data_IF_373563712689
#
_entry.id   IF_373563712689
#
_cell.length_a   1.000
_cell.length_b   1.000
_cell.length_c   1.000
_cell.angle_alpha   90.00
_cell.angle_beta   90.00
_cell.angle_gamma   90.00
#
_symmetry.space_group_name_H-M   'P 1'
#
loop_
_entity.id
_entity.type
_entity.pdbx_description
1 polymer ?
#
# COMPACT_ATOMS: atom_id res chain seq x y z
N UNK A 1 -17.62 -69.46 5.15
CA UNK A 1 -18.17 -68.93 7.41
C UNK A 1 -17.22 -67.37 7.37
N UNK A 2 -17.99 -66.57 7.33
CA UNK A 2 -16.70 -65.38 7.42
C UNK A 2 -17.32 -63.83 8.16
N UNK A 3 -16.58 -64.05 9.38
CA UNK A 3 -17.48 -62.95 10.19
C UNK A 3 -17.15 -61.49 9.94
N UNK A 4 -18.37 -60.68 10.06
CA UNK A 4 -18.22 -59.38 9.80
C UNK A 4 -18.41 -58.31 11.30
N UNK A 5 -17.40 -57.83 10.93
CA UNK A 5 -16.59 -57.10 12.37
C UNK A 5 -17.00 -55.65 12.07
N UNK A 6 -18.17 -54.85 12.68
CA UNK A 6 -18.62 -53.63 12.39
C UNK A 6 -17.80 -52.78 13.84
N UNK A 7 -16.94 -52.32 13.26
CA UNK A 7 -16.07 -50.98 13.78
C UNK A 7 -17.10 -49.49 13.46
N UNK A 8 -17.80 -49.29 14.49
CA UNK A 8 -18.94 -48.24 14.45
C UNK A 8 -17.88 -47.34 15.38
N UNK A 9 -17.68 -46.04 14.83
CA UNK A 9 -16.66 -45.28 14.59
C UNK A 9 -17.25 -44.00 15.45
N UNK A 10 -17.34 -43.77 17.08
CA UNK A 10 -18.31 -42.78 17.57
C UNK A 10 -17.28 -41.20 17.47
N UNK A 11 -17.61 -40.71 16.24
CA UNK A 11 -17.17 -39.63 16.07
C UNK A 11 -17.64 -38.40 17.29
N UNK A 12 -16.57 -38.25 18.52
CA UNK A 12 -16.99 -37.20 19.41
C UNK A 12 -17.04 -36.08 18.62
N UNK A 13 -17.63 -35.30 18.68
CA UNK A 13 -17.22 -33.99 18.09
C UNK A 13 -17.54 -33.07 19.16
N UNK A 14 -16.38 -32.71 19.48
CA UNK A 14 -16.41 -31.73 20.76
C UNK A 14 -16.47 -30.16 20.16
N UNK A 15 -17.45 -29.88 20.41
CA UNK A 15 -17.88 -28.36 20.28
C UNK A 15 -17.12 -27.55 21.67
N UNK A 16 -15.63 -27.50 20.81
CA UNK A 16 -14.68 -26.07 21.85
C UNK A 16 -15.62 -25.22 21.64
N UNK A 17 -15.90 -24.47 22.59
CA UNK A 17 -16.72 -23.17 22.40
C UNK A 17 -15.16 -22.12 22.40
N UNK A 18 -14.46 -22.32 21.33
CA UNK A 18 -13.47 -20.86 21.54
C UNK A 18 -14.05 -19.96 22.73
N UNK A 19 -13.62 -19.74 23.87
CA UNK A 19 -14.04 -18.56 24.42
C UNK A 19 -13.05 -17.30 23.46
N UNK A 20 -14.20 -16.45 23.15
CA UNK A 20 -13.20 -14.96 22.24
C UNK A 20 -12.14 -14.08 22.86
N UNK A 21 -11.14 -14.81 23.27
CA UNK A 21 -10.38 -14.29 24.20
C UNK A 21 -9.81 -12.50 23.78
N UNK A 22 -10.89 -11.45 24.15
CA UNK A 22 -10.59 -10.20 23.79
C UNK A 22 -8.86 -10.10 23.55
N UNK A 23 -8.45 -9.97 22.08
CA UNK A 23 -7.19 -9.83 22.08
C UNK A 23 -7.09 -8.03 22.58
N UNK A 24 -4.89 -8.06 23.38
CA UNK A 24 -5.46 -7.18 23.78
C UNK A 24 -3.90 -6.39 22.98
N UNK A 25 -4.09 -5.15 22.62
CA UNK A 25 -2.63 -4.24 22.34
C UNK A 25 -2.25 -3.27 22.91
N UNK A 26 -1.17 -3.08 22.90
CA UNK A 26 -0.04 -1.82 22.97
C UNK A 26 -0.29 -1.28 22.40
N UNK A 27 0.16 0.11 21.25
CA UNK A 27 0.16 0.70 20.55
C UNK A 27 1.52 0.43 19.58
N UNK A 28 2.73 -0.28 20.56
CA UNK A 28 3.60 -1.38 20.10
C UNK A 28 3.34 -2.35 19.01
N UNK A 29 1.86 -3.42 19.50
CA UNK A 29 1.70 -4.87 19.31
C UNK A 29 0.69 -4.39 18.40
N UNK A 30 0.26 -3.49 18.33
CA UNK A 30 -0.95 -2.61 17.19
C UNK A 30 -0.08 -2.57 16.17
N UNK A 31 0.93 -1.82 16.30
CA UNK A 31 1.76 -1.27 14.83
C UNK A 31 2.45 -2.40 14.32
N UNK A 32 3.05 -3.50 15.12
CA UNK A 32 3.80 -4.70 15.17
C UNK A 32 3.31 -5.89 14.13
N UNK A 33 1.50 -6.12 14.66
CA UNK A 33 1.00 -6.61 13.81
C UNK A 33 0.27 -6.38 12.83
N UNK A 34 -0.08 -4.28 12.58
CA UNK A 34 -0.02 -3.85 11.21
C UNK A 34 0.92 -3.98 10.34
N UNK A 35 2.19 -4.20 10.59
CA UNK A 35 3.26 -4.57 9.52
C UNK A 35 3.44 -5.75 9.23
N UNK A 36 2.56 -6.50 9.78
CA UNK A 36 2.85 -8.13 9.19
C UNK A 36 0.94 -8.58 8.64
N UNK A 37 0.23 -7.74 9.06
CA UNK A 37 -1.54 -8.40 8.40
C UNK A 37 -1.95 -6.99 7.57
N UNK A 38 -1.54 -6.16 7.62
CA UNK A 38 -2.38 -4.81 6.84
C UNK A 38 -1.93 -5.08 5.21
N UNK A 39 -3.18 -5.11 4.41
CA UNK A 39 -3.54 -5.94 3.00
C UNK A 39 -2.79 -4.30 2.37
N UNK A 40 -3.17 -4.00 2.16
CA UNK A 40 -1.70 -2.45 1.70
C UNK A 40 -0.12 -2.56 1.68
N UNK A 41 0.03 -3.15 2.80
CA UNK A 41 1.46 -3.17 2.86
C UNK A 41 2.03 -4.36 2.35
N UNK A 42 1.48 -5.60 2.64
CA UNK A 42 1.17 -6.64 2.16
C UNK A 42 1.79 -6.44 0.30
N UNK A 43 0.50 -5.75 -0.37
CA UNK A 43 0.90 -5.99 -1.55
C UNK A 43 2.10 -4.46 -1.90
N UNK A 44 2.54 -3.99 -1.34
CA UNK A 44 3.76 -3.12 -1.72
C UNK A 44 4.86 -3.89 -1.57
N UNK A 45 4.56 -5.07 -0.47
CA UNK A 45 5.76 -6.29 -0.62
C UNK A 45 5.72 -7.04 -1.45
N UNK A 46 4.35 -7.67 -2.17
CA UNK A 46 4.88 -8.06 -3.08
C UNK A 46 4.65 -7.71 -4.66
N UNK A 47 4.91 -6.06 -4.88
CA UNK A 47 5.44 -5.50 -5.97
C UNK A 47 6.65 -5.24 -5.79
N UNK A 48 7.33 -5.79 -4.48
CA UNK A 48 8.94 -5.71 -4.78
C UNK A 48 9.25 -7.00 -5.09
N UNK A 49 8.52 -7.95 -4.44
CA UNK A 49 8.83 -9.72 -4.81
C UNK A 49 8.73 -9.75 -6.34
N UNK A 50 7.51 -9.17 -7.06
CA UNK A 50 7.33 -9.40 -8.40
C UNK A 50 8.44 -8.21 -9.22
N UNK A 51 9.14 -7.06 -8.73
CA UNK A 51 10.01 -6.96 -9.31
C UNK A 51 11.22 -7.85 -9.14
N UNK A 52 11.51 -8.64 -8.43
CA UNK A 52 12.67 -9.60 -8.29
C UNK A 52 12.67 -10.64 -8.89
N UNK A 53 11.12 -11.43 -9.27
CA UNK A 53 10.87 -12.32 -10.45
C UNK A 53 11.14 -11.83 -11.89
N UNK A 54 10.44 -10.59 -11.50
CA UNK A 54 11.33 -9.69 -13.32
C UNK A 54 13.00 -9.55 -13.19
N UNK A 55 13.39 -9.38 -12.79
CA UNK A 55 14.82 -9.66 -12.85
C UNK A 55 15.12 -11.38 -13.58
N UNK A 56 14.80 -12.05 -12.85
CA UNK A 56 14.63 -13.56 -13.43
C UNK A 56 14.30 -13.93 -14.70
N UNK A 57 13.09 -12.92 -14.80
CA UNK A 57 12.06 -12.93 -16.27
C UNK A 57 13.30 -12.11 -17.78
N UNK A 58 14.04 -11.45 -17.34
CA UNK A 58 14.66 -10.60 -18.39
C UNK A 58 15.99 -11.48 -18.39
N UNK A 59 16.37 -11.76 -17.27
CA UNK A 59 17.57 -12.52 -16.78
C UNK A 59 17.42 -14.14 -18.41
N UNK A 60 16.41 -14.81 -18.05
CA UNK A 60 16.05 -15.93 -18.87
C UNK A 60 16.11 -15.64 -20.72
N UNK A 61 15.62 -14.79 -20.98
CA UNK A 61 16.09 -14.14 -22.57
C UNK A 61 17.72 -14.83 -22.73
N UNK A 62 18.44 -14.26 -21.78
CA UNK A 62 20.07 -14.54 -22.27
C UNK A 62 20.23 -16.31 -22.16
N UNK A 63 18.98 -16.97 -21.45
CA UNK A 63 19.59 -18.66 -21.84
C UNK A 63 18.89 -18.78 -22.59
N UNK A 64 19.25 -20.25 -23.53
CA UNK A 64 18.73 -21.19 -24.50
C UNK A 64 17.52 -20.88 -24.22
N UNK A 65 16.91 -20.19 -25.28
CA UNK A 65 15.63 -20.81 -25.60
C UNK A 65 14.85 -22.27 -27.02
N UNK A 66 14.29 -22.96 -25.65
CA UNK A 66 14.12 -24.17 -26.99
C UNK A 66 12.71 -24.11 -27.49
N UNK A 67 12.42 -24.25 -28.64
CA UNK A 67 10.67 -24.59 -28.94
C UNK A 67 10.59 -25.49 -30.08
N UNK A 68 9.30 -26.31 -29.56
CA UNK A 68 9.06 -27.29 -30.49
C UNK A 68 7.51 -27.14 -31.67
N UNK A 69 8.37 -26.81 -32.42
CA UNK A 69 7.12 -26.47 -33.76
C UNK A 69 6.51 -27.51 -34.29
N UNK A 70 5.29 -27.99 -34.94
CA UNK A 70 4.60 -28.87 -35.75
C UNK A 70 3.80 -28.18 -36.75
N UNK A 71 3.98 -27.80 -37.75
CA UNK A 71 3.24 -27.33 -38.86
C UNK A 71 3.25 -27.93 -40.27
N UNK A 72 1.61 -28.37 -40.11
CA UNK A 72 0.93 -29.51 -41.16
C UNK A 72 0.35 -27.73 -42.13
N UNK A 73 0.66 -28.24 -43.53
CA UNK A 73 0.14 -27.34 -44.75
C UNK A 73 -0.44 -28.20 -45.42
N UNK A 74 -1.79 -27.80 -45.71
CA UNK A 74 -2.38 -28.58 -46.95
C UNK A 74 -2.61 -27.27 -48.03
N UNK A 75 -1.91 -27.74 -49.19
CA UNK A 75 -2.23 -26.59 -50.30
C UNK A 75 -3.38 -26.81 -51.31
N UNK A 76 -4.04 -26.39 -51.25
CA UNK A 76 -6.14 -26.20 -51.83
C UNK A 76 -5.23 -26.37 -53.30
N UNK A 77 -4.32 -25.23 -53.86
CA UNK A 77 -3.55 -25.29 -55.14
C UNK A 77 -1.95 -25.36 -54.80
N UNK A 78 -1.40 -26.75 -55.62
CA UNK A 78 0.53 -26.63 -55.55
C UNK A 78 1.00 -25.06 -56.24
N UNK A 79 2.00 -24.35 -55.71
CA UNK A 79 2.35 -22.86 -56.05
C UNK A 79 3.18 -23.52 -57.81
N UNK A 80 2.61 -22.95 -58.94
CA UNK A 80 3.34 -23.08 -59.81
C UNK A 80 4.80 -22.44 -60.16
N UNK A 81 5.74 -22.87 -60.45
CA UNK A 81 6.85 -22.42 -60.44
C UNK A 81 6.93 -22.49 -62.29
N UNK A 82 7.73 -21.29 -62.57
CA UNK A 82 7.90 -20.86 -64.01
C UNK A 82 9.50 -21.41 -64.10
N UNK A 83 9.84 -22.75 -65.14
CA UNK A 83 10.53 -23.39 -64.92
C UNK A 83 11.57 -22.71 -66.71
N UNK A 84 12.85 -22.50 -66.61
CA UNK A 84 13.44 -22.25 -68.20
C UNK A 84 12.58 -23.61 -69.23
N UNK A 85 12.43 -23.40 -70.36
CA UNK A 85 11.93 -24.37 -70.91
C UNK A 85 13.08 -25.04 -71.89
N UNK A 86 14.10 -24.26 -71.78
CA UNK A 86 15.26 -24.97 -72.39
C UNK A 86 15.70 -26.13 -71.31
N UNK A 87 15.46 -26.82 -70.62
CA UNK A 87 15.48 -27.51 -69.48
C UNK A 87 14.63 -28.84 -70.56
N UNK A 88 13.71 -28.74 -70.71
CA UNK A 88 12.41 -29.75 -71.64
C UNK A 88 12.57 -29.52 -73.41
N UNK A 89 13.38 -29.08 -73.60
CA UNK A 89 13.79 -28.90 -75.52
C UNK A 89 12.79 -27.70 -75.88
N UNK A 90 12.38 -26.92 -75.42
CA UNK A 90 11.56 -25.92 -75.60
C UNK A 90 12.85 -24.41 -76.34
N UNK A 91 12.21 -23.81 -77.30
CA UNK A 91 13.42 -22.91 -77.57
C UNK A 91 13.42 -21.73 -76.45
N UNK A 92 14.95 -20.93 -76.71
CA UNK A 92 15.37 -20.00 -75.63
C UNK A 92 14.31 -19.14 -75.24
N UNK A 93 14.43 -18.55 -74.13
CA UNK A 93 13.30 -17.82 -73.37
C UNK A 93 11.90 -17.80 -73.24
N UNK A 94 11.43 -19.24 -73.43
CA UNK A 94 10.36 -19.81 -72.97
C UNK A 94 10.01 -20.17 -71.62
N UNK A 95 9.41 -20.03 -71.21
CA UNK A 95 9.00 -20.58 -69.87
C UNK A 95 7.96 -21.31 -69.42
N UNK A 96 8.03 -22.90 -69.06
CA UNK A 96 7.44 -23.93 -68.89
C UNK A 96 6.18 -23.63 -67.38
N UNK A 97 5.53 -24.07 -67.09
CA UNK A 97 5.04 -23.74 -65.85
C UNK A 97 4.69 -25.21 -65.29
N UNK A 98 5.69 -25.51 -64.24
CA UNK A 98 5.57 -26.80 -63.57
C UNK A 98 5.23 -26.77 -62.18
N UNK A 99 4.07 -27.63 -61.79
CA UNK A 99 3.76 -27.70 -60.35
C UNK A 99 4.47 -28.44 -59.41
N UNK A 100 5.48 -27.94 -58.63
CA UNK A 100 6.24 -28.50 -57.92
C UNK A 100 6.08 -28.64 -56.44
N UNK A 101 5.87 -29.87 -55.89
CA UNK A 101 5.22 -30.06 -54.76
C UNK A 101 4.21 -31.04 -54.67
N UNK A 102 3.71 -31.42 -52.81
CA UNK A 102 2.77 -32.32 -52.96
C UNK A 102 1.56 -31.35 -52.16
N UNK A 103 0.42 -32.06 -52.14
CA UNK A 103 -0.79 -31.23 -51.26
C UNK A 103 -0.54 -31.21 -49.45
N UNK A 104 -0.07 -32.01 -49.42
CA UNK A 104 0.33 -32.65 -47.52
C UNK A 104 1.79 -31.79 -47.38
N UNK A 105 2.19 -31.01 -46.26
CA UNK A 105 2.87 -30.77 -45.77
C UNK A 105 3.17 -30.88 -44.27
N UNK A 106 3.74 -32.11 -43.52
CA UNK A 106 4.17 -31.84 -42.43
C UNK A 106 5.61 -31.63 -41.80
N UNK A 107 5.81 -31.08 -41.25
CA UNK A 107 7.28 -30.74 -40.45
C UNK A 107 7.02 -30.51 -39.13
N UNK A 108 7.70 -31.42 -38.13
CA UNK A 108 8.18 -31.64 -36.89
C UNK A 108 9.34 -30.80 -36.66
N UNK A 109 9.27 -29.70 -36.13
CA UNK A 109 11.04 -29.59 -35.50
C UNK A 109 11.09 -29.06 -34.11
N UNK A 110 12.04 -28.82 -33.58
CA UNK A 110 12.90 -28.48 -32.43
C UNK A 110 14.20 -27.33 -32.66
N UNK A 111 13.71 -26.33 -32.30
CA UNK A 111 14.28 -24.76 -32.84
C UNK A 111 14.92 -24.50 -30.87
N UNK A 112 16.51 -24.10 -31.23
CA UNK A 112 16.92 -23.46 -30.26
C UNK A 112 17.55 -22.44 -30.44
N UNK A 113 17.48 -21.35 -30.04
CA UNK A 113 17.95 -20.18 -30.27
C UNK A 113 18.96 -19.62 -28.46
N UNK A 114 19.91 -18.90 -28.86
CA UNK A 114 20.57 -18.44 -27.51
C UNK A 114 21.07 -16.80 -28.07
N UNK A 115 21.08 -15.95 -27.49
CA UNK A 115 21.24 -14.76 -27.49
C UNK A 115 22.56 -14.72 -27.05
N UNK A 116 23.88 -14.31 -27.60
CA UNK A 116 25.15 -13.90 -27.61
C UNK A 116 25.90 -12.83 -27.13
N UNK A 117 24.93 -11.60 -27.93
CA UNK A 117 25.66 -10.67 -27.67
C UNK A 117 24.36 -9.43 -27.77
N UNK A 118 23.63 -8.60 -27.31
CA UNK A 118 22.60 -7.82 -27.21
C UNK A 118 22.69 -6.27 -26.20
N UNK A 119 23.34 -5.13 -26.79
CA UNK A 119 23.49 -4.26 -26.05
C UNK A 119 22.46 -4.03 -24.61
N UNK A 120 20.87 -3.83 -25.46
CA UNK A 120 20.40 -3.39 -24.74
C UNK A 120 19.46 -4.33 -23.60
N UNK A 121 19.99 -5.61 -24.02
CA UNK A 121 19.74 -7.11 -22.86
C UNK A 121 20.31 -6.47 -21.64
N UNK A 122 22.00 -6.02 -21.71
CA UNK A 122 22.78 -5.98 -20.63
C UNK A 122 22.77 -4.78 -20.12
N UNK A 123 21.79 -3.57 -20.59
CA UNK A 123 21.60 -2.71 -19.85
C UNK A 123 20.17 -2.74 -19.61
N UNK A 124 19.48 -3.36 -20.25
CA UNK A 124 17.93 -3.82 -19.68
C UNK A 124 18.12 -4.91 -18.00
N UNK A 125 19.04 -5.65 -18.19
CA UNK A 125 19.21 -6.12 -16.94
C UNK A 125 20.00 -5.62 -15.60
N UNK A 126 20.21 -4.56 -16.28
CA UNK A 126 20.81 -3.80 -15.01
C UNK A 126 19.57 -2.47 -14.43
N UNK A 127 18.53 -1.96 -15.59
CA UNK A 127 17.02 -1.50 -15.29
C UNK A 127 16.36 -2.22 -14.31
N UNK A 128 16.44 -3.81 -14.51
CA UNK A 128 15.81 -4.67 -13.63
C UNK A 128 15.92 -4.03 -12.05
N UNK A 129 17.43 -4.20 -11.93
CA UNK A 129 17.93 -4.15 -10.77
C UNK A 129 17.44 -2.78 -9.94
N UNK A 130 17.59 -1.74 -10.76
CA UNK A 130 17.38 -0.08 -10.17
C UNK A 130 15.76 -0.52 -9.72
N UNK A 131 14.85 -0.73 -10.69
CA UNK A 131 13.03 -0.72 -10.20
C UNK A 131 13.20 -1.73 -9.56
N UNK A 132 13.87 -2.70 -9.02
CA UNK A 132 13.54 -3.70 -7.83
C UNK A 132 13.88 -2.67 -6.77
N UNK A 133 15.24 -1.36 -7.15
CA UNK A 133 15.48 -0.49 -5.98
C UNK A 133 14.37 0.24 -5.20
N UNK A 134 13.63 0.64 -6.66
CA UNK A 134 12.89 1.81 -6.41
C UNK A 134 11.84 0.87 -6.02
N UNK A 135 11.17 0.16 -5.68
CA UNK A 135 10.04 -1.03 -5.63
C UNK A 135 10.46 -1.47 -3.81
N UNK A 136 11.46 -1.27 -3.81
CA UNK A 136 11.67 -1.56 -2.24
C UNK A 136 11.72 -0.67 -1.46
N UNK A 137 12.62 0.78 -1.78
CA UNK A 137 12.35 2.10 -0.93
C UNK A 137 10.81 2.46 -0.53
N UNK A 138 9.50 2.06 -1.98
CA UNK A 138 8.64 2.17 -2.20
C UNK A 138 7.49 1.14 -1.22
N UNK A 139 8.10 0.36 -0.86
CA UNK A 139 8.45 -0.54 0.45
C UNK A 139 8.18 -0.15 1.63
N UNK A 140 9.29 0.38 1.76
CA UNK A 140 10.26 1.00 2.90
C UNK A 140 9.15 2.83 3.39
N UNK A 141 8.61 3.35 2.57
CA UNK A 141 7.62 4.70 2.56
C UNK A 141 6.83 3.57 3.03
N UNK A 142 6.06 3.01 2.01
CA UNK A 142 4.25 2.26 3.00
C UNK A 142 4.52 1.82 4.33
N UNK A 143 5.70 1.48 5.00
CA UNK A 143 6.47 1.10 6.51
C UNK A 143 5.34 1.95 7.32
N UNK A 144 6.35 3.04 7.08
CA UNK A 144 5.98 4.46 7.52
C UNK A 144 4.88 5.14 7.32
N UNK A 145 4.32 4.99 6.23
CA UNK A 145 2.77 5.31 6.76
C UNK A 145 1.68 4.52 6.99
N UNK A 146 2.28 3.05 7.11
CA UNK A 146 1.46 2.43 7.80
C UNK A 146 1.35 2.56 9.43
N UNK A 147 2.82 2.73 9.79
CA UNK A 147 2.80 3.03 11.47
C UNK A 147 2.58 4.27 12.03
N UNK A 148 2.40 5.33 10.90
CA UNK A 148 1.74 6.98 10.70
C UNK A 148 0.15 6.41 11.56
N UNK A 149 -0.10 5.91 10.24
CA UNK A 149 -1.88 5.71 10.37
C UNK A 149 -2.65 4.85 11.41
N UNK A 150 -1.68 3.80 11.71
CA UNK A 150 -2.13 2.81 13.08
C UNK A 150 -1.68 4.00 14.26
N UNK A 151 -0.64 4.29 14.25
CA UNK A 151 -0.51 5.22 15.96
C UNK A 151 -1.22 6.32 15.74
N UNK A 152 -1.95 7.22 14.82
CA UNK A 152 -3.32 8.34 15.01
C UNK A 152 -4.28 7.49 15.16
N UNK A 153 -4.65 5.89 14.83
CA UNK A 153 -6.75 5.75 15.09
C UNK A 153 -6.25 5.14 16.41
N UNK A 154 -4.62 4.55 16.97
CA UNK A 154 -4.36 3.79 18.38
C UNK A 154 -4.79 5.34 19.53
N UNK A 155 -4.20 6.33 19.32
CA UNK A 155 -4.33 7.54 19.90
C UNK A 155 -5.86 8.01 19.93
N UNK A 156 -6.81 8.14 18.79
CA UNK A 156 -7.85 8.68 18.63
C UNK A 156 -8.43 7.76 19.43
N UNK A 157 -8.33 6.07 19.34
CA UNK A 157 -9.47 5.52 20.63
C UNK A 157 -8.95 5.85 21.52
N UNK A 158 -7.67 5.88 22.23
CA UNK A 158 -7.37 6.09 23.71
C UNK A 158 -8.36 7.75 24.08
N UNK A 159 -7.96 8.74 23.39
CA UNK A 159 -8.95 9.44 23.76
C UNK A 159 -10.21 9.87 23.88
N UNK A 160 -10.76 9.05 22.42
CA UNK A 160 -12.45 9.35 22.45
C UNK A 160 -12.74 7.96 24.08
N UNK A 161 -12.18 7.19 24.36
CA UNK A 161 -12.57 6.59 25.44
C UNK A 161 -12.50 7.15 26.41
N UNK A 162 -11.24 7.93 26.90
CA UNK A 162 -11.26 9.06 28.11
C UNK A 162 -11.81 10.15 27.74
N UNK A 163 -12.46 10.18 26.73
CA UNK A 163 -13.48 11.73 26.50
C UNK A 163 -14.82 10.63 27.05
N UNK A 164 -15.33 9.98 26.67
CA UNK A 164 -16.50 8.86 26.78
C UNK A 164 -16.70 8.38 28.65
N UNK A 165 -15.21 8.25 29.18
CA UNK A 165 -15.03 7.98 30.68
C UNK A 165 -15.91 9.38 31.32
N UNK A 166 -14.96 10.59 31.32
CA UNK A 166 -15.57 11.66 31.55
C UNK A 166 -16.70 12.40 31.14
N UNK A 167 -17.65 12.20 30.10
CA UNK A 167 -18.98 12.15 30.08
C UNK A 167 -19.95 11.41 30.86
N UNK A 168 -19.30 10.26 31.17
CA UNK A 168 -20.12 9.37 32.09
C UNK A 168 -19.96 9.75 33.36
N UNK A 169 -18.81 10.31 34.04
CA UNK A 169 -18.68 10.42 35.20
C UNK A 169 -19.46 11.83 35.65
N UNK A 170 -19.84 12.71 34.81
CA UNK A 170 -20.34 13.85 34.68
C UNK A 170 -21.78 13.74 34.46
N UNK A 171 -21.89 12.37 33.69
CA UNK A 171 -23.90 12.30 33.70
C UNK A 171 -24.37 11.61 35.09
N UNK A 172 -23.69 10.71 35.69
CA UNK A 172 -23.26 10.05 36.92
C UNK A 172 -24.08 11.41 37.94
N UNK A 173 -22.92 12.37 38.52
CA UNK A 173 -23.07 13.37 39.04
C UNK A 173 -24.58 14.15 39.02
N UNK A 174 -24.46 14.42 37.41
CA UNK A 174 -25.86 15.15 37.34
C UNK A 174 -27.26 14.75 37.03
N UNK A 175 -26.47 13.19 37.21
CA UNK A 175 -28.47 12.53 37.58
C UNK A 175 -28.92 12.82 39.06
N UNK A 176 -27.25 12.49 40.03
CA UNK A 176 -27.35 12.61 40.92
C UNK A 176 -28.14 13.86 42.04
N UNK A 177 -27.63 15.06 40.94
CA UNK A 177 -27.57 16.26 41.30
C UNK A 177 -29.56 16.33 41.34
N UNK A 178 -29.44 15.94 39.71
CA UNK A 178 -31.57 16.29 39.81
C UNK A 178 -32.08 15.39 40.52
N UNK A 179 -31.81 14.40 41.25
CA UNK A 179 -32.64 13.45 42.14
C UNK A 179 -33.05 14.57 43.19
N UNK A 180 -31.44 14.85 43.68
CA UNK A 180 -31.69 15.46 44.80
C UNK A 180 -32.61 16.82 44.91
N UNK A 181 -32.29 17.39 43.72
CA UNK A 181 -33.49 18.45 43.41
C UNK A 181 -34.46 18.18 43.29
N UNK A 182 -34.90 17.35 42.38
CA UNK A 182 -36.37 16.66 42.67
C UNK A 182 -37.24 16.03 43.93
N UNK A 183 -35.81 16.02 45.07
CA UNK A 183 -36.41 15.36 45.90
C UNK A 183 -37.47 16.65 46.65
N UNK A 184 -36.35 18.00 47.00
CA UNK A 184 -36.15 18.38 47.27
C UNK A 184 -37.07 19.85 47.16
N UNK A 185 -37.89 19.46 45.09
CA UNK A 185 -38.99 20.14 44.97
C UNK A 185 -40.43 19.43 45.34
N UNK A 186 -40.40 18.21 45.49
CA UNK A 186 -41.67 17.13 45.88
C UNK A 186 -42.18 17.81 47.41
N UNK A 187 -40.90 18.30 47.98
CA UNK A 187 -40.97 18.51 49.61
C UNK A 187 -41.51 19.98 49.95
N UNK A 188 -41.51 20.80 48.49
CA UNK A 188 -41.55 21.97 48.46
C UNK A 188 -40.56 23.25 48.97
N UNK A 189 -39.23 22.65 48.43
CA UNK A 189 -37.92 23.18 48.82
C UNK A 189 -36.86 23.80 48.10
N UNK A 190 -37.49 23.65 46.82
CA UNK A 190 -36.51 24.07 45.54
C UNK A 190 -38.16 24.56 44.47
N UNK A 191 -38.03 24.71 43.65
CA UNK A 191 -39.11 25.73 42.35
C UNK A 191 -38.60 24.67 41.11
N UNK A 192 -39.55 24.32 40.51
CA UNK A 192 -40.14 23.30 39.43
C UNK A 192 -39.25 24.12 38.33
N UNK A 193 -38.88 25.05 38.09
CA UNK A 193 -38.26 25.55 37.77
C UNK A 193 -36.39 24.82 37.59
N UNK A 194 -36.33 25.17 38.76
CA UNK A 194 -35.16 24.69 39.00
C UNK A 194 -34.39 23.14 38.81
N UNK A 195 -35.31 22.36 38.95
CA UNK A 195 -35.59 20.97 38.71
C UNK A 195 -35.65 20.61 37.06
N UNK A 196 -36.75 21.76 36.24
CA UNK A 196 -36.64 21.42 34.79
C UNK A 196 -35.11 22.10 34.19
N UNK A 197 -34.73 22.75 34.71
CA UNK A 197 -33.41 23.41 34.26
C UNK A 197 -32.24 21.84 34.18
N UNK A 198 -32.69 21.36 35.32
CA UNK A 198 -31.03 20.04 35.50
C UNK A 198 -31.96 19.09 34.65
N UNK A 199 -33.00 18.91 34.36
CA UNK A 199 -33.53 17.66 33.52
C UNK A 199 -33.39 17.86 32.12
N UNK A 200 -33.30 18.91 31.57
CA UNK A 200 -32.47 19.63 29.97
C UNK A 200 -31.08 19.28 30.08
N UNK A 201 -30.23 20.02 31.13
CA UNK A 201 -29.00 19.88 31.09
C UNK A 201 -28.25 17.81 31.03
N UNK A 202 -29.43 17.57 31.68
CA UNK A 202 -28.96 16.02 31.72
C UNK A 202 -29.11 15.20 30.71
N UNK A 203 -30.24 15.88 29.91
CA UNK A 203 -30.70 15.47 28.37
C UNK A 203 -30.05 15.45 27.58
N UNK A 204 -29.40 16.88 27.53
CA UNK A 204 -28.37 17.17 26.79
C UNK A 204 -26.76 16.66 26.92
N UNK A 205 -26.82 16.52 28.01
CA UNK A 205 -25.07 15.59 28.02
C UNK A 205 -25.43 14.02 28.04
N UNK A 206 -26.82 13.45 28.20
CA UNK A 206 -27.13 12.18 28.05
C UNK A 206 -26.91 11.62 26.16
N UNK A 207 -27.33 12.84 25.42
CA UNK A 207 -27.18 12.67 24.08
C UNK A 207 -26.10 12.62 23.66
N UNK A 208 -25.20 13.66 24.60
CA UNK A 208 -23.61 14.02 23.91
C UNK A 208 -22.65 12.78 24.37
N UNK A 209 -23.40 11.67 25.44
CA UNK A 209 -22.66 10.58 25.85
C UNK A 209 -22.96 9.83 25.02
N UNK A 210 -24.07 9.77 24.09
CA UNK A 210 -24.49 8.63 23.23
C UNK A 210 -23.78 8.61 21.85
N UNK A 211 -23.38 10.13 21.32
CA UNK A 211 -22.59 10.27 20.52
C UNK A 211 -21.74 10.18 20.24
N UNK A 212 -20.56 9.81 21.86
CA UNK A 212 -19.56 9.99 22.42
C UNK A 212 -19.36 8.27 22.32
N UNK A 213 -19.99 7.53 22.27
CA UNK A 213 -19.52 6.24 22.51
C UNK A 213 -19.86 5.78 20.87
N UNK A 214 -20.51 6.16 20.35
CA UNK A 214 -20.41 5.95 18.67
C UNK A 214 -19.63 5.95 18.27
N UNK A 215 -18.66 7.04 18.38
CA UNK A 215 -17.00 7.96 17.66
C UNK A 215 -16.65 7.46 18.08
N UNK A 216 -16.62 6.33 19.69
CA UNK A 216 -15.57 5.23 20.02
C UNK A 216 -15.37 4.45 19.50
N UNK A 217 -16.82 3.51 19.31
CA UNK A 217 -17.16 2.41 18.54
C UNK A 217 -16.02 2.56 16.72
N UNK A 218 -16.53 3.55 16.67
CA UNK A 218 -15.70 3.80 15.05
C UNK A 218 -14.40 4.15 14.73
N UNK A 219 -13.97 4.32 16.03
CA UNK A 219 -12.58 4.99 16.06
C UNK A 219 -11.75 3.24 16.49
N UNK A 220 -12.63 2.65 17.04
CA UNK A 220 -11.84 1.19 17.28
C UNK A 220 -12.25 0.30 15.88
N UNK A 221 -13.15 0.80 15.38
CA UNK A 221 -13.68 -0.04 13.43
C UNK A 221 -12.55 0.68 12.80
N UNK A 222 -11.84 1.98 12.70
CA UNK A 222 -10.62 2.64 12.05
C UNK A 222 -9.29 2.01 12.62
N UNK A 223 -9.47 1.87 13.93
CA UNK A 223 -8.03 1.23 14.37
C UNK A 223 -7.76 -0.37 14.11
N UNK A 224 -8.68 -1.11 13.51
CA UNK A 224 -8.95 -1.87 13.46
C UNK A 224 -8.76 -2.59 11.87
N UNK A 225 -9.46 -1.64 10.87
CA UNK A 225 -9.20 -1.64 9.22
C UNK A 225 -7.77 -0.67 8.94
N UNK A 226 -7.47 -0.27 9.93
CA UNK A 226 -5.83 0.56 9.97
C UNK A 226 -4.78 -0.97 10.18
N UNK A 227 -5.08 -1.48 10.94
CA UNK A 227 -3.80 -2.87 11.43
C UNK A 227 -4.31 -3.97 10.54
N UNK A 228 -5.34 -3.70 9.43
CA UNK A 228 -5.57 -5.30 8.96
C UNK A 228 -6.50 -5.96 9.75
N UNK A 229 -7.19 -5.94 11.23
CA UNK A 229 -7.60 -6.82 12.03
C UNK A 229 -9.10 -7.24 11.22
N UNK A 230 -9.83 -8.22 11.83
CA UNK A 230 -11.05 -8.88 11.21
C UNK A 230 -12.14 -7.45 12.12
N UNK A 231 -12.93 -7.08 11.23
CA UNK A 231 -13.97 -5.57 12.23
C UNK A 231 -14.74 -6.46 12.86
N UNK A 232 -15.11 -7.75 12.84
CA UNK A 232 -16.53 -8.46 13.52
C UNK A 232 -15.77 -8.94 15.14
N UNK A 233 -14.37 -8.69 15.12
CA UNK A 233 -13.50 -9.24 16.35
C UNK A 233 -13.49 -8.43 17.57
N UNK A 234 -13.65 -8.46 18.87
CA UNK A 234 -13.17 -7.44 19.51
C UNK A 234 -11.50 -7.42 19.80
N UNK A 235 -11.21 -6.23 20.06
CA UNK A 235 -10.17 -5.87 20.85
C UNK A 235 -10.39 -4.59 22.08
N UNK A 236 -9.13 -4.81 22.87
CA UNK A 236 -8.90 -3.93 24.20
C UNK A 236 -7.80 -3.55 23.58
N UNK A 237 -7.56 -2.02 24.04
CA UNK A 237 -5.76 -1.60 24.60
C UNK A 237 -5.70 -1.69 26.21
N UNK A 238 -3.99 -1.84 25.77
CA UNK A 238 -3.65 -1.97 27.38
C UNK A 238 -3.24 -0.65 28.23
N UNK A 239 -2.67 0.36 26.71
CA UNK A 239 -1.59 1.78 26.95
C UNK A 239 -3.03 2.89 27.59
N UNK A 240 -2.34 3.15 28.70
CA UNK A 240 -2.90 4.82 28.66
C UNK A 240 -2.23 6.03 28.02
N UNK A 241 -3.45 7.11 28.12
CA UNK A 241 -2.95 8.34 27.25
C UNK A 241 -1.20 8.56 27.31
N UNK A 242 -0.51 8.66 26.58
CA UNK A 242 0.93 8.70 26.81
C UNK A 242 1.18 10.43 27.02
N UNK A 243 2.27 10.40 28.03
CA UNK A 243 2.56 12.45 28.37
C UNK A 243 3.32 12.66 26.51
N UNK A 244 3.20 13.89 26.27
CA UNK A 244 4.14 14.06 25.29
C UNK A 244 5.27 14.94 25.89
N UNK A 245 6.30 14.23 25.09
CA UNK A 245 7.78 14.55 25.51
C UNK A 245 7.54 16.04 26.00
N UNK A 246 8.34 16.65 26.42
CA UNK A 246 8.96 18.05 27.40
C UNK A 246 9.69 18.54 25.94
N UNK A 247 9.10 18.86 25.00
CA UNK A 247 10.22 19.42 23.65
C UNK A 247 10.55 20.92 24.36
N UNK A 248 11.87 20.75 24.08
CA UNK A 248 12.25 22.21 24.28
C UNK A 248 12.40 22.92 22.65
N UNK A 249 12.47 24.12 22.41
CA UNK A 249 12.44 25.04 21.22
C UNK A 249 13.50 25.14 20.44
N UNK A 250 14.84 24.82 20.66
CA UNK A 250 15.98 24.35 20.48
C UNK A 250 15.98 22.42 19.76
N UNK A 251 15.46 21.79 20.27
CA UNK A 251 15.18 20.51 19.65
C UNK A 251 14.00 20.37 18.93
N UNK A 252 13.61 21.50 18.67
CA UNK A 252 12.50 22.05 16.72
C UNK A 252 13.32 22.31 16.30
N UNK A 253 14.98 23.03 16.45
CA UNK A 253 15.21 22.90 14.94
C UNK A 253 15.94 22.25 13.72
N UNK A 254 15.63 23.48 12.62
CA UNK A 254 15.75 22.49 11.65
C UNK A 254 16.95 22.53 11.12
N UNK A 255 17.57 23.20 11.90
CA UNK A 255 19.39 23.17 11.34
C UNK A 255 20.10 22.02 10.44
N UNK A 256 19.61 20.93 11.18
CA UNK A 256 20.21 19.55 10.64
C UNK A 256 19.32 18.89 9.50
N UNK A 257 18.69 19.52 9.15
CA UNK A 257 17.16 18.83 7.99
C UNK A 257 17.67 18.96 6.57
N UNK A 258 18.15 17.80 6.21
CA UNK A 258 18.42 17.44 4.75
C UNK A 258 17.38 16.86 4.31
N UNK A 259 16.46 17.05 3.29
CA UNK A 259 15.29 16.47 2.49
C UNK A 259 15.77 15.29 1.75
N UNK A 260 17.15 15.37 1.53
CA UNK A 260 17.81 14.10 0.92
C UNK A 260 18.11 12.90 1.27
N UNK A 261 17.56 13.06 2.40
CA UNK A 261 17.64 11.70 3.66
C UNK A 261 16.11 11.15 3.88
N UNK A 262 15.22 12.17 3.32
CA UNK A 262 13.61 11.70 3.13
C UNK A 262 13.61 10.28 1.84
N UNK A 263 13.17 9.36 2.35
CA UNK A 263 12.29 8.64 1.19
C UNK A 263 12.00 8.93 -0.02
N UNK A 264 11.18 9.52 0.14
CA UNK A 264 10.18 10.03 -0.90
C UNK A 264 11.79 10.83 -1.90
N UNK A 265 12.63 11.45 -1.31
CA UNK A 265 13.72 11.75 -2.09
C UNK A 265 14.45 10.72 -2.69
N UNK A 266 14.68 9.89 -1.66
CA UNK A 266 15.21 8.48 -2.22
C UNK A 266 14.71 7.61 -3.24
N UNK A 267 13.34 7.91 -3.50
CA UNK A 267 12.43 7.16 -4.25
C UNK A 267 12.85 7.55 -5.67
N UNK A 268 12.61 8.80 -5.71
CA UNK A 268 13.31 9.71 -6.66
C UNK A 268 14.45 9.56 -7.81
N UNK A 269 15.31 9.26 -6.60
CA UNK A 269 16.21 9.02 -7.36
C UNK A 269 16.99 8.25 -7.61
N UNK A 270 16.28 6.93 -7.08
CA UNK A 270 16.42 5.72 -7.60
C UNK A 270 15.45 5.47 -8.87
N UNK A 271 14.51 6.36 -9.08
CA UNK A 271 13.50 6.89 -10.07
C UNK A 271 14.69 6.98 -11.42
N UNK A 272 15.22 8.26 -11.10
CA UNK A 272 16.53 8.67 -11.94
C UNK A 272 17.29 8.29 -12.54
N UNK A 273 18.15 6.80 -11.41
CA UNK A 273 18.63 5.70 -11.67
C UNK A 273 18.27 5.03 -12.98
N UNK A 274 17.12 4.39 -13.09
CA UNK A 274 16.32 3.57 -13.66
C UNK A 274 15.88 4.66 -15.14
N UNK A 275 16.39 5.81 -15.50
CA UNK A 275 16.02 6.60 -16.29
C UNK A 275 17.13 6.95 -16.68
N UNK A 276 18.34 6.86 -16.47
CA UNK A 276 19.67 6.74 -16.54
C UNK A 276 19.65 5.67 -17.87
N UNK A 277 19.32 4.78 -17.04
CA UNK A 277 19.51 3.37 -17.78
C UNK A 277 18.78 2.78 -19.11
N UNK A 278 17.23 3.54 -19.06
CA UNK A 278 16.37 3.38 -20.13
C UNK A 278 17.27 4.15 -21.02
N UNK A 279 17.60 5.54 -20.84
CA UNK A 279 18.56 6.33 -22.20
C UNK A 279 19.32 5.50 -22.59
N UNK A 280 20.43 5.15 -21.56
CA UNK A 280 21.33 4.11 -21.73
C UNK A 280 21.00 3.00 -22.91
N UNK A 281 19.88 2.39 -22.05
CA UNK A 281 19.49 1.03 -23.54
C UNK A 281 18.92 1.35 -24.99
N UNK A 282 18.43 2.76 -25.34
CA UNK A 282 18.31 3.52 -26.09
C UNK A 282 19.59 3.41 -27.01
N UNK A 283 20.37 4.22 -26.08
CA UNK A 283 22.01 4.43 -26.97
C UNK A 283 23.02 3.10 -27.56
N UNK A 284 22.37 2.20 -26.71
CA UNK A 284 23.01 0.98 -27.35
C UNK A 284 22.15 0.13 -28.13
N UNK A 285 21.07 0.14 -28.49
CA UNK A 285 20.26 0.22 -29.20
C UNK A 285 20.72 0.21 -30.82
N UNK A 286 21.43 0.65 -31.32
CA UNK A 286 22.56 0.89 -32.35
C UNK A 286 23.81 -0.18 -32.57
N UNK A 287 24.19 -0.66 -31.08
CA UNK A 287 24.84 -1.83 -31.71
C UNK A 287 24.20 -2.56 -32.49
N UNK A 288 25.15 -4.09 -33.16
CA UNK A 288 24.94 -5.12 -33.35
C UNK A 288 23.82 -6.18 -32.49
N UNK A 289 23.36 -6.89 -32.90
CA UNK A 289 22.78 -8.16 -31.86
C UNK A 289 23.50 -9.66 -32.91
N UNK A 290 24.05 -10.26 -31.78
CA UNK A 290 24.34 -11.72 -32.28
C UNK A 290 23.55 -13.24 -31.50
N UNK A 291 22.79 -13.68 -32.06
CA UNK A 291 22.27 -14.83 -31.76
C UNK A 291 22.70 -15.76 -32.37
N UNK A 292 23.26 -17.01 -31.82
CA UNK A 292 23.36 -18.49 -32.24
C UNK A 292 21.55 -19.21 -31.97
N UNK A 293 22.01 -19.85 -33.60
CA UNK A 293 20.22 -20.75 -33.65
C UNK A 293 20.72 -21.88 -34.70
N UNK A 294 19.97 -22.76 -34.05
CA UNK A 294 20.18 -24.20 -34.44
C UNK A 294 18.65 -24.78 -34.80
N UNK A 295 18.18 -25.49 -35.43
CA UNK A 295 16.82 -26.42 -35.79
C UNK A 295 17.62 -28.01 -35.89
N UNK A 296 16.60 -28.57 -35.63
CA UNK A 296 16.13 -29.63 -36.15
C UNK A 296 15.11 -30.15 -36.44
N UNK A 297 14.94 -30.59 -37.63
CA UNK A 297 13.21 -30.46 -37.80
C UNK A 297 13.35 -32.22 -38.61
N UNK A 298 11.97 -32.50 -38.88
CA UNK A 298 12.19 -33.17 -39.72
C UNK A 298 10.42 -33.33 -40.83
N UNK A 299 10.98 -33.67 -42.02
CA UNK A 299 9.38 -33.20 -42.67
C UNK A 299 8.94 -34.33 -43.64
N UNK A 300 7.74 -34.54 -43.86
CA UNK A 300 6.90 -35.48 -44.78
C UNK A 300 6.07 -34.85 -45.86
N UNK A 301 6.98 -35.14 -46.77
CA UNK A 301 5.90 -34.51 -47.96
C UNK A 301 5.07 -35.53 -48.90
N UNK A 302 3.48 -35.18 -48.62
CA UNK A 302 2.58 -36.67 -48.89
C UNK A 302 1.01 -35.92 -50.25
N UNK A 303 0.64 -36.93 -50.92
CA UNK A 303 -0.19 -36.71 -52.04
C UNK A 303 -1.56 -36.66 -51.16
N UNK A 304 -1.66 -37.52 -50.06
CA UNK A 304 -2.54 -38.12 -49.24
C UNK A 304 -2.24 -37.95 -47.56
N UNK A 305 -2.97 -37.93 -46.95
CA UNK A 305 -2.69 -37.80 -45.46
C UNK A 305 -2.82 -39.09 -44.32
N UNK A 306 -1.73 -39.25 -44.89
CA UNK A 306 -1.15 -40.68 -44.53
C UNK A 306 0.02 -40.43 -43.68
N UNK A 307 0.66 -39.74 -42.91
CA UNK A 307 1.28 -39.47 -42.11
C UNK A 307 1.97 -40.32 -40.98
N UNK A 308 1.15 -41.32 -40.29
CA UNK A 308 1.08 -41.99 -39.35
C UNK A 308 1.77 -43.65 -40.16
N UNK A 309 1.64 -43.63 -41.42
CA UNK A 309 2.17 -44.73 -41.70
C UNK A 309 3.92 -45.05 -41.94
N UNK A 310 4.24 -45.61 -41.19
CA UNK A 310 5.79 -45.67 -40.52
C UNK A 310 6.76 -46.17 -41.87
N UNK A 311 6.12 -46.83 -42.90
CA UNK A 311 7.10 -47.34 -44.07
C UNK A 311 7.41 -45.73 -45.03
N UNK A 312 6.32 -44.99 -44.62
CA UNK A 312 7.09 -44.08 -45.31
C UNK A 312 7.72 -42.78 -44.93
N UNK A 313 8.57 -42.23 -46.25
CA UNK A 313 10.37 -41.68 -45.71
C UNK A 313 9.96 -40.33 -45.42
N UNK A 314 10.51 -39.64 -43.26
CA UNK A 314 10.67 -38.71 -43.25
C UNK A 314 11.76 -38.01 -43.62
N UNK A 315 12.25 -36.83 -43.75
CA UNK A 315 13.00 -36.01 -44.20
C UNK A 315 14.04 -35.05 -42.84
N UNK A 316 15.06 -35.41 -42.67
CA UNK A 316 15.45 -34.88 -41.59
C UNK A 316 16.42 -33.24 -42.25
N UNK A 317 16.14 -32.31 -41.24
CA UNK A 317 17.29 -31.16 -42.14
C UNK A 317 17.64 -30.70 -40.35
N UNK A 318 18.92 -30.46 -40.28
CA UNK A 318 19.49 -29.91 -39.55
C UNK A 318 20.26 -28.74 -39.79
N UNK A 319 20.47 -28.06 -38.80
CA UNK A 319 21.49 -26.98 -39.01
C UNK A 319 21.93 -26.09 -37.60
N UNK A 320 23.03 -25.70 -37.98
CA UNK A 320 23.61 -24.88 -36.70
C UNK A 320 24.04 -23.19 -37.29
N UNK A 321 24.03 -22.48 -36.48
CA UNK A 321 24.70 -20.49 -37.59
C UNK A 321 24.73 -19.90 -36.63
N UNK A 322 25.21 -18.74 -36.90
CA UNK A 322 24.89 -17.49 -35.95
C UNK A 322 24.33 -16.31 -37.34
N UNK A 323 23.36 -15.66 -36.14
CA UNK A 323 23.07 -14.41 -36.71
C UNK A 323 23.27 -13.10 -36.28
N UNK A 324 24.01 -11.97 -37.21
CA UNK A 324 24.48 -11.18 -36.53
C UNK A 324 23.30 -10.18 -37.31
N UNK A 325 22.45 -9.34 -36.91
CA UNK A 325 21.78 -7.80 -37.13
C UNK A 325 22.14 -6.99 -36.72
N UNK A 326 22.37 -6.11 -37.72
CA UNK A 326 22.97 -4.80 -37.64
C UNK A 326 21.93 -4.01 -38.11
N UNK A 327 21.84 -2.91 -37.29
CA UNK A 327 20.70 -1.97 -37.33
C UNK A 327 21.04 -0.47 -38.40
N UNK A 328 21.24 -0.61 -39.89
CA UNK A 328 21.52 0.60 -40.52
C UNK A 328 20.74 1.70 -40.48
N UNK A 329 19.42 1.42 -40.41
CA UNK A 329 18.48 2.41 -40.56
C UNK A 329 16.99 2.71 -40.21
N UNK A 330 16.50 3.45 -39.29
CA UNK A 330 15.37 2.90 -38.83
C UNK A 330 14.51 3.95 -38.66
N UNK A 331 14.26 4.83 -39.73
CA UNK A 331 13.12 6.31 -40.18
C UNK A 331 13.42 6.92 -38.82
N UNK A 332 14.75 7.20 -38.33
CA UNK A 332 15.18 7.94 -36.93
C UNK A 332 14.66 8.23 -35.58
N UNK A 333 13.65 6.46 -35.17
CA UNK A 333 13.12 6.02 -34.61
C UNK A 333 13.78 6.16 -33.31
N UNK A 334 14.85 5.56 -33.03
CA UNK A 334 15.61 5.23 -31.79
C UNK A 334 16.77 6.72 -31.82
N UNK A 335 16.75 7.50 -32.96
CA UNK A 335 17.30 9.33 -32.54
C UNK A 335 16.09 9.65 -31.62
N UNK A 336 14.63 9.70 -32.22
CA UNK A 336 13.54 10.41 -31.04
C UNK A 336 13.57 9.28 -29.83
N UNK A 337 13.33 7.85 -29.62
CA UNK A 337 13.48 7.73 -28.26
C UNK A 337 14.52 8.13 -27.29
N UNK A 338 15.87 8.26 -28.04
CA UNK A 338 17.09 9.13 -26.95
C UNK A 338 16.48 10.15 -26.82
N UNK A 339 16.31 10.75 -27.55
CA UNK A 339 15.65 11.90 -27.52
C UNK A 339 14.45 12.39 -26.34
N UNK A 340 13.27 11.27 -26.57
CA UNK A 340 12.47 11.33 -25.45
C UNK A 340 13.36 11.30 -23.87
N UNK A 341 14.10 9.92 -23.88
CA UNK A 341 14.63 9.78 -22.83
C UNK A 341 15.39 10.98 -22.05
N UNK A 342 15.96 11.62 -23.03
CA UNK A 342 16.61 12.94 -22.07
C UNK A 342 15.68 13.93 -21.36
N UNK A 343 14.79 14.13 -22.37
CA UNK A 343 13.81 15.01 -21.83
C UNK A 343 13.11 14.43 -20.27
N UNK A 344 13.23 12.99 -20.64
CA UNK A 344 12.46 12.48 -19.06
C UNK A 344 13.19 12.40 -18.10
N UNK A 345 14.62 12.08 -17.98
CA UNK A 345 15.66 12.95 -17.21
C UNK A 345 15.42 14.14 -16.90
N UNK A 346 15.38 15.30 -17.78
CA UNK A 346 15.19 16.67 -17.76
C UNK A 346 13.83 17.03 -16.45
N UNK A 347 12.81 16.22 -16.85
CA UNK A 347 11.38 16.44 -16.19
C UNK A 347 11.61 15.55 -14.56
N UNK A 348 12.77 14.61 -14.53
CA UNK A 348 12.68 13.72 -13.36
C UNK A 348 13.90 15.00 -12.52
N UNK A 349 14.39 15.75 -13.06
CA UNK A 349 15.84 16.73 -12.64
C UNK A 349 14.52 17.93 -11.66
N UNK A 350 13.63 18.19 -12.75
CA UNK A 350 12.87 19.47 -12.02
C UNK A 350 11.88 18.85 -11.11
N UNK A 351 11.77 17.38 -10.94
CA UNK A 351 10.76 16.71 -10.20
C UNK A 351 11.69 17.02 -8.65
N UNK A 352 12.48 16.29 -8.98
CA UNK A 352 13.95 16.66 -7.84
C UNK A 352 13.69 17.64 -7.25
N UNK A 353 14.00 18.79 -7.90
CA UNK A 353 13.86 19.95 -7.51
C UNK A 353 12.81 20.42 -6.81
N UNK A 354 11.77 19.97 -6.90
CA UNK A 354 10.25 20.83 -6.44
C UNK A 354 9.89 19.50 -5.33
N UNK A 355 10.48 18.36 -5.35
CA UNK A 355 10.12 17.70 -4.57
C UNK A 355 11.16 18.10 -3.70
N UNK A 356 12.39 18.90 -3.35
CA UNK A 356 13.18 19.06 -2.03
C UNK A 356 12.28 20.64 -1.49
N UNK A 357 11.84 21.15 -2.27
CA UNK A 357 11.43 22.60 -1.77
C UNK A 357 10.07 21.99 -0.94
N UNK A 358 9.38 21.08 -1.46
CA UNK A 358 7.85 20.53 -0.82
C UNK A 358 8.60 19.91 0.09
N UNK A 359 9.29 19.45 0.80
CA UNK A 359 9.77 18.46 1.65
C UNK A 359 10.50 19.67 3.13
N UNK A 360 11.37 20.66 2.31
CA UNK A 360 11.32 21.49 3.20
C UNK A 360 9.96 22.45 3.39
N UNK A 361 9.40 22.76 3.05
CA UNK A 361 8.00 23.18 3.44
C UNK A 361 7.24 22.48 4.09
N UNK A 362 7.48 21.43 4.13
CA UNK A 362 6.45 19.96 5.26
C UNK A 362 7.19 20.34 6.39
N UNK A 363 8.51 20.13 6.53
CA UNK A 363 9.33 20.15 7.61
C UNK A 363 9.30 21.70 8.31
N UNK A 364 9.05 22.50 7.95
CA UNK A 364 8.77 23.79 8.25
C UNK A 364 7.34 23.77 8.83
N UNK A 365 6.12 23.63 8.03
CA UNK A 365 4.82 23.63 8.17
C UNK A 365 4.67 22.50 9.73
N UNK A 366 4.92 21.56 9.71
CA UNK A 366 4.89 20.51 10.67
C UNK A 366 5.19 21.07 12.33
N UNK A 367 6.62 21.60 11.91
CA UNK A 367 6.97 22.77 13.03
C UNK A 367 6.77 23.84 13.84
N UNK A 368 5.77 24.43 12.90
CA UNK A 368 4.38 25.64 13.10
C UNK A 368 3.43 24.84 13.49
N UNK A 369 2.91 23.81 13.41
CA UNK A 369 1.27 23.43 13.65
C UNK A 369 1.51 22.15 15.07
N UNK A 370 2.90 22.04 15.27
CA UNK A 370 3.71 21.40 16.42
C UNK A 370 3.69 22.87 17.40
N UNK A 371 4.32 23.53 17.57
CA UNK A 371 4.47 24.73 18.46
C UNK A 371 3.07 25.14 18.42
N UNK A 372 2.37 25.85 17.45
CA UNK A 372 0.55 26.25 17.67
C UNK A 372 -0.10 25.01 18.64
N UNK A 373 -0.04 23.36 18.59
CA UNK A 373 -0.89 22.89 18.87
C UNK A 373 -0.41 22.84 19.87
N UNK A 374 1.12 22.57 20.98
CA UNK A 374 1.34 22.60 21.99
C UNK A 374 1.19 23.48 22.91
N UNK A 375 1.47 24.96 22.25
CA UNK A 375 0.61 26.33 23.16
C UNK A 375 -0.83 26.54 23.26
N UNK A 376 -1.31 25.61 22.08
CA UNK A 376 -3.16 25.46 22.43
C UNK A 376 -3.28 24.24 23.66
N UNK A 377 -2.24 23.27 23.26
CA UNK A 377 -2.62 21.90 24.41
C UNK A 377 -2.42 22.90 25.80
N UNK A 378 -1.42 23.46 25.89
CA UNK A 378 -1.43 24.61 27.64
C UNK A 378 -2.22 25.51 28.10
N UNK A 379 -2.95 26.06 26.78
CA UNK A 379 -3.78 27.20 27.29
C UNK A 379 -5.29 26.10 27.31
N UNK A 380 -5.63 25.25 26.95
CA UNK A 380 -6.63 24.32 27.12
C UNK A 380 -6.55 23.51 28.72
N UNK A 381 -5.73 23.04 29.06
CA UNK A 381 -5.13 22.86 30.01
C UNK A 381 -5.57 23.79 31.19
N UNK A 382 -5.07 24.56 30.81
CA UNK A 382 -5.59 26.28 32.44
C UNK A 382 -6.50 26.30 32.48
N UNK A 383 -7.29 26.24 30.82
CA UNK A 383 -8.71 26.65 30.92
C UNK A 383 -9.27 25.42 31.80
N UNK A 384 -8.67 24.35 31.75
CA UNK A 384 -9.97 22.70 32.13
C UNK A 384 -9.59 22.83 33.75
N UNK A 385 -8.32 23.35 34.49
CA UNK A 385 -7.82 23.78 35.94
C UNK A 385 -8.90 25.05 36.41
N UNK A 386 -8.84 25.75 35.77
CA UNK A 386 -10.16 27.26 35.99
C UNK A 386 -11.37 26.70 36.34
N UNK A 387 -12.12 26.00 35.18
CA UNK A 387 -13.31 25.70 34.96
C UNK A 387 -13.76 24.57 36.03
N UNK A 388 -12.63 23.79 36.27
CA UNK A 388 -12.68 22.99 37.55
C UNK A 388 -13.00 23.52 38.91
N UNK A 389 -11.83 24.34 38.87
CA UNK A 389 -12.00 25.32 40.16
C UNK A 389 -13.36 26.18 40.20
N UNK A 390 -13.68 26.66 39.48
CA UNK A 390 -15.24 27.35 38.98
C UNK A 390 -16.41 26.61 39.52
N UNK A 391 -15.92 24.95 38.99
CA UNK A 391 -17.39 24.54 39.35
C UNK A 391 -17.50 23.93 40.72
N UNK A 392 -15.99 23.83 41.28
CA UNK A 392 -16.32 23.18 42.90
C UNK A 392 -16.44 24.14 43.81
N UNK A 393 -16.20 25.30 43.47
CA UNK A 393 -16.27 26.74 44.40
C UNK A 393 -17.95 27.21 44.16
N UNK A 394 -18.18 26.77 43.12
CA UNK A 394 -19.91 27.12 43.02
C UNK A 394 -20.81 26.23 43.83
N UNK A 395 -20.80 24.65 43.46
CA UNK A 395 -20.76 23.53 44.18
C UNK A 395 -21.02 23.80 45.44
N UNK A 396 -19.94 24.36 46.25
CA UNK A 396 -19.96 24.43 47.41
C UNK A 396 -20.89 25.98 47.89
N UNK A 397 -20.69 26.81 47.18
CA UNK A 397 -22.14 27.76 47.19
C UNK A 397 -23.42 27.42 47.24
N UNK A 398 -23.53 26.80 46.54
CA UNK A 398 -24.98 25.92 46.20
C UNK A 398 -25.24 25.51 47.28
N UNK A 399 -24.61 24.42 48.01
CA UNK A 399 -24.60 23.73 48.96
C UNK A 399 -25.09 24.96 50.38
N UNK A 400 -24.51 25.91 50.68
CA UNK A 400 -24.31 26.94 51.24
C UNK A 400 -25.68 27.83 51.16
N UNK A 401 -26.61 27.74 50.14
CA UNK A 401 -27.59 28.28 49.43
C UNK A 401 -27.53 29.97 49.05
N UNK A 402 -26.01 30.25 48.96
CA UNK A 402 -25.50 31.22 48.82
C UNK A 402 -25.09 31.41 46.91
N UNK A 403 -25.55 30.32 46.02
CA UNK A 403 -25.59 30.44 44.68
C UNK A 403 -26.64 29.90 43.82
N UNK A 404 -27.20 30.09 42.94
CA UNK A 404 -28.39 29.78 42.33
C UNK A 404 -27.70 28.57 41.35
N UNK A 405 -29.44 27.76 41.11
CA UNK A 405 -29.36 26.62 40.30
C UNK A 405 -28.82 27.01 38.79
N UNK A 406 -29.21 28.06 38.45
CA UNK A 406 -28.31 28.60 37.14
C UNK A 406 -26.94 28.56 37.47
N UNK A 407 -26.14 29.54 38.23
CA UNK A 407 -24.82 29.32 38.26
C UNK A 407 -24.00 28.15 38.06
N UNK A 408 -25.00 26.71 39.04
CA UNK A 408 -24.67 25.66 38.68
C UNK A 408 -24.64 24.95 37.60
N UNK A 409 -25.48 25.34 36.78
CA UNK A 409 -25.91 24.51 35.53
C UNK A 409 -24.44 25.09 34.33
N UNK A 410 -24.27 26.75 34.65
CA UNK A 410 -23.12 27.16 34.10
C UNK A 410 -22.11 27.02 34.38
N UNK A 411 -21.46 26.43 35.34
CA UNK A 411 -20.33 26.08 35.85
C UNK A 411 -20.30 24.75 35.35
N UNK A 412 -20.91 23.73 35.31
CA UNK A 412 -20.85 22.65 35.23
C UNK A 412 -20.93 22.57 33.74
N UNK A 413 -21.77 23.49 32.70
CA UNK A 413 -21.44 23.56 31.07
C UNK A 413 -20.08 24.19 30.69
N UNK A 414 -19.60 24.79 31.46
CA UNK A 414 -18.21 25.67 31.11
C UNK A 414 -17.11 24.36 31.57
N UNK A 415 -17.32 23.89 32.68
CA UNK A 415 -16.41 22.59 32.96
C UNK A 415 -16.51 21.58 31.79
N UNK A 416 -17.42 21.40 31.32
CA UNK A 416 -17.92 19.93 30.11
C UNK A 416 -16.93 20.73 28.89
N UNK A 417 -17.13 21.86 28.70
CA UNK A 417 -16.47 22.58 27.52
C UNK A 417 -15.28 22.77 27.45
N UNK A 418 -14.43 23.01 28.53
CA UNK A 418 -12.55 22.87 28.77
C UNK A 418 -12.31 21.65 29.07
N UNK A 419 -13.51 20.64 29.14
CA UNK A 419 -12.99 18.65 29.07
C UNK A 419 -12.34 18.72 28.04
N UNK A 420 -13.63 18.93 27.12
CA UNK A 420 -13.84 18.96 25.36
C UNK A 420 -12.59 19.52 24.67
N UNK A 421 -12.43 20.78 24.76
CA UNK A 421 -11.64 21.38 24.54
C UNK A 421 -9.78 20.93 24.79
N UNK A 422 -9.90 20.59 26.14
CA UNK A 422 -8.76 19.44 26.42
C UNK A 422 -8.36 18.40 25.67
N UNK A 423 -9.48 17.92 25.86
CA UNK A 423 -9.02 16.51 25.12
C UNK A 423 -9.03 16.26 23.48
N UNK A 424 -9.58 17.48 23.26
CA UNK A 424 -9.46 17.76 21.29
C UNK A 424 -7.96 18.47 21.23
N UNK A 425 -7.24 19.08 22.23
CA UNK A 425 -6.22 19.84 21.74
C UNK A 425 -4.99 18.63 22.12
N UNK A 426 -5.41 17.98 23.07
CA UNK A 426 -4.82 16.82 22.90
C UNK A 426 -4.33 15.95 22.18
N UNK A 427 -5.06 15.33 21.40
CA UNK A 427 -5.87 14.51 20.07
C UNK A 427 -4.42 15.31 19.39
N UNK A 428 -5.04 16.83 18.93
CA UNK A 428 -4.31 17.77 17.92
C UNK A 428 -3.00 17.45 18.54
N UNK A 429 -2.42 17.71 19.51
CA UNK A 429 -0.71 17.47 19.95
C UNK A 429 -0.33 16.47 19.65
N UNK A 430 -0.48 15.29 19.78
CA UNK A 430 -0.07 14.00 19.60
C UNK A 430 -0.35 13.70 18.49
N UNK A 431 -1.29 14.16 17.31
CA UNK A 431 -1.20 13.67 16.05
C UNK A 431 -0.27 14.61 15.03
N UNK A 432 0.14 15.88 15.62
CA UNK A 432 0.95 16.68 14.76
C UNK A 432 2.19 16.44 15.05
N UNK A 433 2.53 16.25 16.11
CA UNK A 433 4.12 15.01 16.79
C UNK A 433 4.83 13.95 16.05
N UNK A 434 3.22 13.22 15.38
CA UNK A 434 3.35 11.87 15.08
C UNK A 434 3.64 12.88 13.43
N UNK A 435 3.26 13.67 12.87
CA UNK A 435 3.31 14.28 11.36
C UNK A 435 4.74 15.14 11.41
N UNK A 436 5.51 15.58 12.48
CA UNK A 436 6.70 16.33 13.09
C UNK A 436 7.71 14.96 12.41
N UNK A 437 7.62 14.22 13.42
CA UNK A 437 8.08 13.19 13.07
C UNK A 437 8.57 12.45 11.91
N UNK A 438 7.33 12.61 11.55
CA UNK A 438 7.09 11.94 9.63
C UNK A 438 8.00 12.87 8.91
N UNK A 439 8.02 13.85 9.22
CA UNK A 439 8.26 14.87 8.61
C UNK A 439 9.75 15.11 8.29
N UNK A 440 10.32 15.12 9.44
CA UNK A 440 11.88 14.81 9.61
C UNK A 440 12.40 13.77 8.87
N UNK A 441 11.29 12.41 9.08
CA UNK A 441 11.91 11.11 8.88
C UNK A 441 12.79 10.19 9.92
N UNK A 442 12.11 10.88 11.15
CA UNK A 442 12.54 10.26 12.19
C UNK A 442 11.46 9.15 12.66
N UNK A 443 10.73 8.97 12.35
CA UNK A 443 9.50 7.57 12.32
C UNK A 443 9.81 6.16 11.97
N UNK A 444 10.67 5.34 12.86
CA UNK A 444 11.12 4.55 12.38
C UNK A 444 9.86 3.17 13.50
N UNK A 445 10.37 1.94 12.97
CA UNK A 445 9.74 1.12 13.89
C UNK A 445 9.79 0.84 15.28
N UNK A 446 9.55 0.68 15.83
CA UNK A 446 8.97 0.34 17.80
C UNK A 446 10.11 -0.67 18.12
N UNK A 447 11.09 -0.61 18.69
CA UNK A 447 12.34 -1.51 18.87
C UNK A 447 11.47 -2.71 19.79
#
# INVERSE_FOLDING_TARGET
>A
MVARVQYSLIVFVSLAFAQESIQTFSMKAAIQYALTHSPSLQNTYLDYQIARQKIAEVRSAGLPQINSTTTLRYFVEIPTSLVPGEFFGAPRGTFIPIRFGVPYNLEIGVTGTQLLFDGTYFVGLSATRAVKELTYRAYQRSRIETITAVSKAYLTVLITQERLRLLKENLDQLQTTLRQTKGLYEAGFAEKLDYQRLEVAYNNLQTEYNKAAELTALAYLTLKLQMGYPLDQPIALSDTLPELPLLLPDSLSLQNFDPAQRLEYQILLAQRRALELNLRRYQVAYLPSLVFISSLATQAQRNEFDFFDTKKRWFPIAFIGFQLQVPLFDGLRKASQVSQARLELLKNQNDLYQLRQALTLEAQNARIQLLNALQNLAIQKRNLELAQTVLETTQKKVEAGLASTVESVQAQNAYQQAQLGYTTALLEAHSVYIDWQKALGLLSEPE
#
